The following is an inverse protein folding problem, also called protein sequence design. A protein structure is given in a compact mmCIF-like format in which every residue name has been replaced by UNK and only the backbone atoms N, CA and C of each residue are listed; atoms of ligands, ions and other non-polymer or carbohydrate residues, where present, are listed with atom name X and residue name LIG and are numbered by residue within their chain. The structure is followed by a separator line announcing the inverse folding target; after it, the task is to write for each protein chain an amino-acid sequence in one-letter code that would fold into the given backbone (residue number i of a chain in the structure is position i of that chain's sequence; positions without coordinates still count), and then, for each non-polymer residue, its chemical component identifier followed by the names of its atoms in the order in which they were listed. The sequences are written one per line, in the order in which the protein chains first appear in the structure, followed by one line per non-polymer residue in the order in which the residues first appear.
data_IF_145076763628
#
_entry.id   IF_145076763628
#
_cell.length_a   1.000
_cell.length_b   1.000
_cell.length_c   1.000
_cell.angle_alpha   90.00
_cell.angle_beta   90.00
_cell.angle_gamma   90.00
#
_symmetry.space_group_name_H-M   'P 1'
#
loop_
_entity.id
_entity.type
_entity.pdbx_description
1 polymer ?
#
# COMPACT_ATOMS: atom_id res chain seq x y z
N UNK A 1 49.01 -14.41 1.04
CA UNK A 1 48.26 -12.98 1.63
C UNK A 1 46.78 -12.60 0.53
N UNK A 2 45.79 -13.33 1.31
CA UNK A 2 44.64 -13.36 0.75
C UNK A 2 43.77 -12.28 0.51
N UNK A 3 42.91 -12.53 -0.28
CA UNK A 3 41.74 -11.25 -0.87
C UNK A 3 41.01 -11.55 -1.21
N UNK A 4 39.90 -12.90 -0.34
CA UNK A 4 38.79 -13.02 -1.58
C UNK A 4 38.20 -11.62 -2.35
N UNK A 5 38.01 -11.86 -3.33
CA UNK A 5 36.85 -11.15 -3.71
C UNK A 5 35.43 -11.34 -3.45
N UNK A 6 35.13 -11.45 -2.71
CA UNK A 6 33.27 -11.03 -2.55
C UNK A 6 32.68 -10.93 -3.72
N UNK A 7 32.26 -11.20 -4.78
CA UNK A 7 31.65 -10.81 -5.69
C UNK A 7 29.71 -10.85 -4.97
N UNK A 8 29.34 -9.93 -4.99
CA UNK A 8 27.84 -9.50 -4.42
C UNK A 8 27.18 -10.23 -5.48
N UNK A 9 26.38 -11.25 -4.89
CA UNK A 9 25.70 -11.91 -6.05
C UNK A 9 24.74 -10.84 -6.28
N UNK A 10 24.32 -10.56 -7.48
CA UNK A 10 23.39 -10.50 -7.81
C UNK A 10 22.12 -10.63 -7.75
N UNK A 11 21.42 -10.11 -6.90
CA UNK A 11 19.67 -10.00 -6.21
C UNK A 11 18.93 -9.65 -7.36
N UNK A 12 19.13 -10.03 -8.85
CA UNK A 12 18.57 -10.04 -10.26
C UNK A 12 17.50 -10.78 -10.28
N UNK A 13 16.29 -10.51 -9.36
CA UNK A 13 14.78 -11.16 -9.51
C UNK A 13 14.64 -11.25 -10.73
N UNK A 14 14.51 -12.49 -11.11
CA UNK A 14 14.07 -12.68 -12.83
C UNK A 14 12.39 -11.59 -12.96
N UNK A 15 12.33 -10.73 -14.00
CA UNK A 15 11.72 -10.71 -14.40
C UNK A 15 10.31 -11.55 -15.16
N UNK A 16 10.76 -12.43 -14.96
CA UNK A 16 10.07 -13.59 -15.53
C UNK A 16 9.09 -14.04 -14.24
N UNK A 17 9.22 -14.05 -13.08
CA UNK A 17 8.65 -14.24 -11.77
C UNK A 17 7.76 -13.60 -11.54
N UNK A 18 7.30 -12.39 -11.94
CA UNK A 18 6.17 -11.20 -11.87
C UNK A 18 4.63 -11.84 -13.08
N UNK A 19 4.87 -12.52 -13.48
CA UNK A 19 3.43 -13.06 -14.71
C UNK A 19 2.54 -14.48 -14.24
N UNK A 20 3.75 -15.65 -13.06
CA UNK A 20 3.08 -15.94 -12.77
C UNK A 20 2.05 -16.22 -11.38
N UNK A 21 2.01 -14.75 -10.16
CA UNK A 21 1.30 -14.90 -8.88
C UNK A 21 -0.12 -14.34 -9.30
N UNK A 22 -0.10 -13.30 -10.18
CA UNK A 22 -1.06 -12.99 -10.56
C UNK A 22 -2.55 -13.61 -10.25
N UNK A 23 -2.69 -15.07 -11.00
CA UNK A 23 -3.21 -16.32 -11.21
C UNK A 23 -3.20 -17.02 -9.54
N UNK A 24 -2.33 -16.47 -9.10
CA UNK A 24 -2.62 -17.24 -7.86
C UNK A 24 -3.18 -16.66 -6.60
N UNK A 25 -3.38 -15.44 -6.62
CA UNK A 25 -3.85 -14.50 -5.95
C UNK A 25 -5.51 -14.31 -6.11
N UNK A 26 -5.91 -14.45 -6.57
CA UNK A 26 -7.36 -14.27 -7.90
C UNK A 26 -7.83 -15.70 -7.70
N UNK A 27 -7.06 -16.93 -7.35
CA UNK A 27 -7.56 -18.49 -7.31
C UNK A 27 -7.96 -18.51 -5.66
N UNK A 28 -6.59 -17.69 -4.65
CA UNK A 28 -6.27 -18.43 -3.78
C UNK A 28 -7.77 -17.23 -3.08
N UNK A 29 -8.31 -16.42 -3.35
CA UNK A 29 -9.47 -14.96 -2.92
C UNK A 29 -10.87 -16.16 -3.27
N UNK A 30 -10.90 -16.70 -4.67
CA UNK A 30 -12.30 -17.49 -5.03
C UNK A 30 -12.04 -18.77 -3.74
N UNK A 31 -10.66 -19.24 -3.27
CA UNK A 31 -11.17 -20.65 -2.43
C UNK A 31 -11.40 -20.24 -1.15
N UNK A 32 -10.65 -18.99 -0.63
CA UNK A 32 -11.53 -18.41 0.80
C UNK A 32 -12.88 -18.00 0.89
N UNK A 33 -13.41 -17.59 -0.38
CA UNK A 33 -14.81 -17.44 -0.27
C UNK A 33 -15.31 -18.74 -0.65
N UNK A 34 -15.16 -19.48 -1.45
CA UNK A 34 -15.70 -20.87 -1.12
C UNK A 34 -15.37 -21.71 0.24
N UNK A 35 -14.31 -21.55 1.09
CA UNK A 35 -14.54 -21.68 2.27
C UNK A 35 -15.48 -21.01 3.41
N UNK A 36 -15.40 -19.90 3.13
CA UNK A 36 -15.96 -18.81 3.96
C UNK A 36 -17.72 -19.54 3.87
N UNK A 37 -18.36 -19.49 2.32
CA UNK A 37 -19.67 -19.43 1.91
C UNK A 37 -19.53 -21.19 2.93
N UNK A 38 -19.23 -22.33 2.62
CA UNK A 38 -19.06 -23.49 3.12
C UNK A 38 -19.10 -23.68 4.57
N UNK A 39 -18.72 -22.83 5.67
CA UNK A 39 -17.92 -22.91 7.20
C UNK A 39 -19.68 -21.75 7.75
N UNK A 40 -19.72 -20.98 6.64
CA UNK A 40 -21.11 -20.62 7.07
C UNK A 40 -22.51 -21.17 7.31
N UNK A 41 -22.45 -21.49 5.68
CA UNK A 41 -23.43 -22.89 5.59
C UNK A 41 -23.67 -23.69 6.61
N UNK A 42 -22.46 -24.35 7.02
CA UNK A 42 -22.48 -25.49 8.09
C UNK A 42 -22.88 -24.66 9.52
N UNK A 43 -22.69 -23.98 9.51
CA UNK A 43 -22.72 -22.96 11.08
C UNK A 43 -24.19 -22.51 11.01
N UNK A 44 -25.57 -22.27 9.92
CA UNK A 44 -26.25 -21.75 9.79
C UNK A 44 -27.01 -23.56 9.98
N UNK A 45 -26.66 -24.39 9.57
CA UNK A 45 -27.23 -25.75 9.32
C UNK A 45 -27.43 -26.42 10.78
N UNK A 46 -26.06 -25.88 11.54
CA UNK A 46 -25.72 -26.45 13.17
C UNK A 46 -26.77 -25.80 13.39
N UNK A 47 -26.90 -24.47 13.38
CA UNK A 47 -27.93 -23.53 14.31
C UNK A 47 -29.51 -23.88 13.91
N UNK A 48 -29.82 -24.18 12.55
CA UNK A 48 -30.71 -25.00 12.59
C UNK A 48 -31.24 -26.34 13.82
N UNK A 49 -30.20 -26.97 13.74
CA UNK A 49 -30.84 -28.25 14.01
C UNK A 49 -30.84 -28.15 15.47
N UNK A 50 -29.59 -27.37 15.96
CA UNK A 50 -29.99 -26.89 17.38
C UNK A 50 -31.05 -25.85 18.06
N UNK A 51 -31.85 -25.53 17.18
CA UNK A 51 -33.36 -24.79 16.98
C UNK A 51 -33.12 -23.78 17.58
N UNK A 52 -31.61 -22.98 17.07
CA UNK A 52 -31.81 -21.72 17.59
C UNK A 52 -32.69 -20.61 16.49
N UNK A 53 -32.94 -21.18 16.06
CA UNK A 53 -33.72 -19.96 14.59
C UNK A 53 -35.45 -20.51 14.65
N UNK A 54 -35.82 -21.45 16.11
CA UNK A 54 -36.53 -21.37 16.17
C UNK A 54 -37.33 -20.70 17.59
N UNK A 55 -36.43 -20.49 18.66
CA UNK A 55 -36.71 -19.88 19.63
C UNK A 55 -36.55 -18.16 19.15
N UNK A 56 -37.41 -17.34 20.35
CA UNK A 56 -36.83 -15.72 20.30
C UNK A 56 -36.30 -15.75 21.56
N UNK A 57 -35.24 -15.55 21.28
CA UNK A 57 -34.11 -15.06 22.13
C UNK A 57 -34.07 -13.62 22.51
N UNK A 58 -33.65 -13.36 23.57
CA UNK A 58 -33.49 -11.75 24.26
C UNK A 58 -32.18 -11.26 23.21
N UNK A 59 -31.65 -9.90 22.74
CA UNK A 59 -30.16 -9.80 23.08
C UNK A 59 -29.00 -10.43 23.98
N UNK A 60 -29.79 -10.47 25.41
CA UNK A 60 -28.88 -10.71 26.23
C UNK A 60 -28.96 -11.71 26.52
N UNK A 61 -29.98 -12.69 26.14
CA UNK A 61 -29.90 -14.44 25.71
C UNK A 61 -28.53 -14.84 24.53
N UNK A 62 -28.77 -14.09 23.52
CA UNK A 62 -27.79 -14.32 22.31
C UNK A 62 -26.20 -13.71 22.77
N UNK A 63 -25.81 -12.58 23.51
CA UNK A 63 -24.58 -12.39 23.71
C UNK A 63 -23.64 -13.15 24.73
N UNK A 64 -25.08 -13.52 25.74
CA UNK A 64 -24.27 -14.75 26.74
C UNK A 64 -24.13 -16.16 26.00
N UNK A 65 -24.96 -17.11 25.12
CA UNK A 65 -24.05 -17.69 24.63
C UNK A 65 -23.27 -17.65 23.50
N UNK A 66 -22.56 -16.50 23.27
CA UNK A 66 -21.15 -16.12 22.56
C UNK A 66 -20.41 -15.98 23.59
N UNK A 67 -20.57 -15.53 24.90
CA UNK A 67 -19.67 -14.83 25.32
C UNK A 67 -18.72 -16.23 25.97
N UNK A 68 -19.61 -17.36 26.33
CA UNK A 68 -18.75 -18.38 27.14
C UNK A 68 -18.19 -19.13 26.27
N UNK A 69 -18.23 -19.52 25.01
CA UNK A 69 -17.89 -20.71 24.25
C UNK A 69 -16.84 -20.30 23.62
N UNK A 70 -16.78 -18.39 23.63
CA UNK A 70 -15.53 -18.03 21.98
C UNK A 70 -14.33 -17.91 23.29
N UNK A 71 -14.61 -17.40 24.38
CA UNK A 71 -13.28 -17.49 25.37
C UNK A 71 -12.31 -18.99 24.93
N UNK A 72 -12.32 -19.85 24.88
CA UNK A 72 -11.93 -21.25 24.57
C UNK A 72 -11.80 -21.32 22.69
N UNK A 73 -10.78 -20.31 23.08
CA UNK A 73 -10.12 -20.47 21.32
C UNK A 73 -9.55 -21.42 20.83
N UNK A 74 -9.86 -22.24 19.94
CA UNK A 74 -9.42 -23.52 19.67
C UNK A 74 -7.79 -23.19 18.69
N UNK A 75 -6.61 -23.87 19.45
CA UNK A 75 -5.29 -23.85 20.03
C UNK A 75 -4.30 -24.07 18.11
N UNK A 76 -5.73 -24.55 17.59
CA UNK A 76 -5.19 -25.04 15.77
C UNK A 76 -6.11 -23.69 15.00
N UNK A 77 -5.15 -23.21 14.66
CA UNK A 77 -6.08 -22.05 13.31
C UNK A 77 -6.70 -22.90 12.19
N UNK A 78 -7.80 -22.23 12.37
CA UNK A 78 -9.00 -22.70 11.19
C UNK A 78 -8.50 -22.84 9.84
N UNK A 79 -8.95 -23.75 8.67
CA UNK A 79 -8.78 -23.54 7.68
C UNK A 79 -8.55 -21.91 6.68
N UNK A 80 -9.89 -21.18 6.79
CA UNK A 80 -10.08 -20.29 6.48
C UNK A 80 -8.87 -19.40 7.07
N UNK A 81 -8.58 -19.32 8.64
CA UNK A 81 -7.64 -18.28 8.87
C UNK A 81 -6.12 -18.76 8.62
N UNK A 82 -5.90 -19.79 8.35
CA UNK A 82 -4.63 -20.19 7.43
C UNK A 82 -4.44 -19.81 5.81
N UNK A 83 -5.89 -19.69 4.95
CA UNK A 83 -5.87 -19.21 4.00
C UNK A 83 -5.84 -18.08 3.86
N UNK A 84 -6.37 -17.10 4.31
CA UNK A 84 -6.42 -15.51 4.93
C UNK A 84 -4.66 -15.10 5.09
N UNK A 85 -4.17 -15.51 6.14
CA UNK A 85 -2.72 -15.70 6.37
C UNK A 85 -2.06 -16.23 5.40
N UNK A 86 -2.05 -16.97 4.41
CA UNK A 86 -1.20 -17.07 2.86
C UNK A 86 -1.42 -16.09 2.26
N UNK A 87 -2.80 -15.57 2.06
CA UNK A 87 -3.48 -14.34 1.22
C UNK A 87 -2.60 -13.12 1.57
N UNK A 88 -2.20 -13.04 2.76
CA UNK A 88 -1.96 -11.75 3.21
C UNK A 88 -0.03 -11.96 2.87
N UNK A 89 0.30 -13.18 3.82
CA UNK A 89 2.03 -13.53 3.15
C UNK A 89 2.32 -13.20 1.86
N UNK A 90 1.22 -13.36 0.76
CA UNK A 90 1.78 -13.63 -0.93
C UNK A 90 1.01 -11.93 -1.31
N UNK A 91 0.39 -11.30 -0.67
CA UNK A 91 0.05 -9.92 -0.73
C UNK A 91 1.12 -9.24 -0.28
N UNK A 92 1.94 -9.23 0.67
CA UNK A 92 3.03 -8.33 1.20
C UNK A 92 3.90 -8.00 0.41
N UNK A 93 4.59 -8.74 -0.93
CA UNK A 93 4.93 -8.40 -1.76
C UNK A 93 4.74 -7.47 -2.70
N UNK A 94 3.41 -8.03 -3.34
CA UNK A 94 2.91 -6.95 -4.14
C UNK A 94 2.62 -5.65 -3.50
N UNK A 95 1.88 -5.72 -1.94
CA UNK A 95 1.74 -4.41 -1.21
C UNK A 95 3.17 -3.50 -0.90
N UNK A 96 4.55 -3.98 -0.89
CA UNK A 96 5.55 -3.73 -0.35
C UNK A 96 5.89 -3.00 -1.56
N UNK A 97 6.23 -3.59 -2.81
CA UNK A 97 6.47 -3.13 -4.33
C UNK A 97 5.44 -1.80 -4.84
N UNK A 98 4.36 -1.90 -4.34
CA UNK A 98 3.70 -0.68 -4.62
C UNK A 98 3.96 0.56 -3.57
N UNK A 99 3.99 0.34 -2.44
CA UNK A 99 4.52 1.18 -1.89
C UNK A 99 5.84 1.93 -1.95
N UNK A 100 6.91 1.35 -2.33
CA UNK A 100 7.95 1.34 -2.86
C UNK A 100 7.58 2.39 -4.25
N UNK A 101 6.93 1.94 -5.00
CA UNK A 101 6.56 2.97 -6.41
C UNK A 101 6.35 4.21 -5.85
N UNK A 102 5.02 4.28 -5.08
CA UNK A 102 4.71 5.50 -4.85
C UNK A 102 5.57 6.29 -3.72
N UNK A 103 6.36 5.82 -3.00
CA UNK A 103 7.16 6.55 -2.28
C UNK A 103 8.00 7.09 -3.34
N UNK A 104 8.92 6.37 -4.14
CA UNK A 104 9.45 6.64 -5.26
C UNK A 104 8.88 7.68 -6.35
N UNK A 105 7.83 7.92 -6.81
CA UNK A 105 6.70 9.13 -7.14
C UNK A 105 6.58 10.41 -6.53
N UNK A 106 6.61 9.99 -5.52
CA UNK A 106 6.80 11.23 -4.01
C UNK A 106 7.91 12.13 -4.09
N UNK A 107 8.97 10.89 -3.95
CA UNK A 107 10.22 11.85 -4.11
C UNK A 107 10.44 12.44 -5.23
N UNK A 108 10.20 12.26 -6.43
CA UNK A 108 10.00 12.52 -7.42
C UNK A 108 9.53 13.81 -7.61
N UNK A 109 8.42 13.89 -7.01
CA UNK A 109 7.13 14.82 -7.04
C UNK A 109 8.05 16.01 -6.30
N UNK A 110 8.59 15.90 -5.25
CA UNK A 110 8.87 16.91 -3.77
C UNK A 110 10.41 17.27 -4.63
N UNK A 111 11.22 16.35 -5.48
CA UNK A 111 12.57 16.83 -6.16
C UNK A 111 11.76 17.83 -7.18
N UNK A 112 11.02 17.91 -8.21
CA UNK A 112 10.87 18.62 -9.41
C UNK A 112 10.03 20.31 -8.52
N UNK A 113 9.18 20.05 -7.24
CA UNK A 113 8.39 21.13 -6.51
C UNK A 113 9.50 22.30 -6.24
N UNK A 114 10.92 21.41 -5.76
CA UNK A 114 12.04 22.12 -4.83
C UNK A 114 12.68 23.14 -5.90
N UNK A 115 12.93 22.37 -7.27
CA UNK A 115 13.90 23.06 -8.56
C UNK A 115 12.47 24.16 -9.14
N UNK A 116 11.14 23.75 -8.97
CA UNK A 116 10.31 24.19 -9.48
C UNK A 116 9.12 24.72 -8.80
N UNK A 117 9.11 25.77 -7.95
CA UNK A 117 8.36 25.89 -6.94
C UNK A 117 7.11 26.76 -7.99
N UNK A 118 6.97 27.61 -8.85
CA UNK A 118 5.62 27.16 -9.52
C UNK A 118 4.77 26.40 -9.90
N UNK A 119 5.94 24.90 -10.05
CA UNK A 119 5.10 23.75 -10.44
C UNK A 119 4.32 23.51 -9.01
N UNK A 120 4.97 23.52 -8.06
CA UNK A 120 4.53 23.44 -7.06
C UNK A 120 2.93 24.33 -6.76
N UNK A 121 3.42 25.49 -6.60
CA UNK A 121 2.09 26.08 -6.41
C UNK A 121 0.65 25.54 -7.26
N UNK A 122 1.29 25.81 -8.94
CA UNK A 122 -0.01 25.24 -9.65
C UNK A 122 -0.38 23.34 -8.96
N UNK A 123 0.20 22.78 -8.44
CA UNK A 123 -0.43 21.53 -7.96
C UNK A 123 -0.70 21.14 -6.86
N UNK A 124 -0.62 22.04 -5.88
CA UNK A 124 -1.13 22.29 -4.15
C UNK A 124 -2.27 22.44 -4.40
N UNK A 125 -2.92 22.91 -4.89
CA UNK A 125 -4.48 23.31 -5.09
C UNK A 125 -5.28 21.56 -4.90
N UNK A 126 -4.71 20.73 -6.38
CA UNK A 126 -5.54 19.96 -6.42
C UNK A 126 -4.84 18.62 -5.54
N UNK A 127 -3.48 18.66 -5.21
CA UNK A 127 -2.79 17.52 -4.02
C UNK A 127 -3.77 17.38 -2.77
N UNK A 128 -4.34 19.09 -2.31
CA UNK A 128 -4.92 19.41 -1.35
C UNK A 128 -6.54 18.52 -1.56
N UNK A 129 -7.20 18.79 -2.43
CA UNK A 129 -8.32 18.35 -2.74
C UNK A 129 -7.97 16.73 -2.78
N UNK A 130 -6.94 16.26 -3.32
CA UNK A 130 -7.22 14.92 -3.24
C UNK A 130 -7.05 14.32 -2.15
N UNK A 131 -5.92 14.59 -1.26
CA UNK A 131 -5.86 14.21 0.48
C UNK A 131 -7.32 14.28 0.87
N UNK A 132 -8.17 15.60 1.01
CA UNK A 132 -9.40 15.22 1.27
C UNK A 132 -10.65 14.73 1.15
N UNK A 133 -10.38 13.79 -0.19
CA UNK A 133 -11.25 13.26 -1.28
C UNK A 133 -11.33 11.89 -0.29
N UNK A 134 -10.66 11.54 0.66
CA UNK A 134 -11.12 10.52 1.46
C UNK A 134 -12.26 9.95 1.68
N UNK A 135 -13.02 8.49 1.41
CA UNK A 135 -14.19 8.46 2.06
C UNK A 135 -14.32 8.64 3.60
N UNK A 136 -13.52 8.79 4.16
CA UNK A 136 -13.20 9.06 5.95
C UNK A 136 -12.59 10.16 5.66
N UNK A 137 -13.43 11.37 6.70
CA UNK A 137 -13.40 12.33 6.51
C UNK A 137 -12.21 13.10 7.74
N UNK A 138 -12.10 12.20 8.42
CA UNK A 138 -10.66 12.50 9.75
C UNK A 138 -9.56 11.91 9.07
N UNK A 139 -9.36 10.73 8.01
CA UNK A 139 -8.54 10.42 7.22
C UNK A 139 -7.66 11.67 6.28
N UNK A 140 -9.03 11.85 5.79
CA UNK A 140 -8.98 13.20 4.72
C UNK A 140 -7.76 14.55 5.82
N UNK A 141 -8.46 15.17 6.27
CA UNK A 141 -8.27 15.61 7.77
C UNK A 141 -6.25 15.36 8.37
N UNK A 142 -6.30 13.86 8.26
CA UNK A 142 -4.71 13.45 9.30
C UNK A 142 -3.86 13.72 7.75
N UNK A 143 -4.23 13.68 6.44
CA UNK A 143 -3.36 13.37 5.44
C UNK A 143 -2.99 14.66 4.87
N UNK A 144 -3.80 15.78 4.70
CA UNK A 144 -3.85 17.09 4.78
C UNK A 144 -2.66 18.06 6.02
N UNK A 145 -2.71 17.53 7.02
CA UNK A 145 -1.84 17.94 7.98
C UNK A 145 -1.11 16.72 8.08
N UNK A 146 -0.29 15.91 7.59
CA UNK A 146 0.47 15.08 7.44
C UNK A 146 1.65 15.81 6.54
N UNK A 147 1.13 16.35 5.30
CA UNK A 147 1.54 17.21 4.22
C UNK A 147 1.57 18.57 4.55
N UNK A 148 1.08 19.33 5.54
CA UNK A 148 1.27 20.82 5.42
C UNK A 148 2.56 20.99 5.41
N UNK A 149 3.23 21.32 5.77
CA UNK A 149 4.51 21.66 5.74
C UNK A 149 5.00 21.76 4.59
N UNK A 150 4.65 20.48 3.67
CA UNK A 150 4.85 20.93 1.84
C UNK A 150 4.09 21.43 1.27
N UNK A 151 2.81 21.57 1.55
CA UNK A 151 1.80 21.97 1.03
C UNK A 151 1.73 23.68 1.24
N UNK A 152 2.81 23.85 2.23
CA UNK A 152 3.26 25.50 2.54
C UNK A 152 4.64 25.92 1.64
N UNK A 153 5.50 25.08 1.70
CA UNK A 153 6.41 25.13 1.41
C UNK A 153 7.17 24.28 0.87
N UNK A 154 7.45 24.27 -0.40
CA UNK A 154 8.34 22.82 -1.17
C UNK A 154 9.53 22.47 -0.88
N UNK A 155 9.98 23.19 -0.03
CA UNK A 155 11.13 23.64 0.63
C UNK A 155 11.45 22.93 2.07
N UNK A 156 10.39 22.06 2.67
CA UNK A 156 9.92 21.65 3.98
C UNK A 156 10.70 20.39 3.91
N UNK A 157 11.49 20.54 4.93
CA UNK A 157 13.07 19.62 5.45
C UNK A 157 11.96 18.36 6.19
N UNK A 158 10.59 18.19 6.08
CA UNK A 158 10.19 17.29 6.88
C UNK A 158 10.23 15.84 5.74
N UNK A 159 10.50 16.28 4.16
CA UNK A 159 10.13 14.80 3.35
C UNK A 159 12.05 14.86 3.00
N UNK A 160 13.00 15.40 3.59
CA UNK A 160 14.08 15.36 3.50
C UNK A 160 14.60 15.23 4.40
N UNK A 161 14.97 14.10 4.70
CA UNK A 161 15.78 13.11 6.29
C UNK A 161 16.97 12.88 6.00
N UNK A 162 18.43 13.56 6.65
CA UNK A 162 19.27 12.95 6.40
C UNK A 162 19.08 11.36 7.24
N UNK A 163 20.58 10.81 7.04
CA UNK A 163 20.10 9.06 7.41
C UNK A 163 19.94 9.07 8.63
N UNK A 164 20.27 9.78 10.08
CA UNK A 164 20.64 9.63 11.05
C UNK A 164 19.11 9.90 12.31
N UNK A 165 18.00 9.70 11.07
CA UNK A 165 16.87 10.41 11.80
C UNK A 165 15.97 9.10 12.58
N UNK A 166 15.33 8.95 13.44
CA UNK A 166 14.91 7.96 14.57
C UNK A 166 13.71 7.00 13.44
N UNK A 167 13.56 5.58 13.81
CA UNK A 167 12.61 5.32 12.79
C UNK A 167 11.41 5.65 12.80
N UNK A 168 10.81 6.39 14.32
CA UNK A 168 9.20 6.51 14.27
C UNK A 168 9.41 8.31 12.87
N UNK A 169 10.54 8.72 12.29
CA UNK A 169 10.35 9.57 11.27
C UNK A 169 10.50 9.48 10.30
N UNK A 170 11.78 8.00 10.05
CA UNK A 170 11.81 7.49 8.37
C UNK A 170 10.50 6.99 8.05
N UNK A 171 9.74 6.34 9.10
CA UNK A 171 8.35 5.87 8.83
C UNK A 171 7.14 6.78 8.27
N UNK A 172 7.33 8.11 9.28
CA UNK A 172 6.65 9.23 8.67
C UNK A 172 6.55 10.43 7.49
N UNK A 173 7.78 9.98 7.24
CA UNK A 173 8.66 10.91 5.68
C UNK A 173 8.28 9.21 4.68
N UNK A 174 8.51 8.49 4.49
CA UNK A 174 7.71 7.35 3.81
C UNK A 174 6.24 7.46 3.49
N UNK A 175 5.38 7.51 4.67
CA UNK A 175 4.09 7.62 4.84
C UNK A 175 3.83 9.01 3.98
N UNK A 176 4.30 10.10 4.31
CA UNK A 176 4.32 11.35 3.20
C UNK A 176 4.41 10.95 2.19
N UNK A 177 5.93 10.67 1.57
CA UNK A 177 5.88 10.10 -0.04
C UNK A 177 5.01 9.30 -0.55
N UNK A 178 4.63 8.06 0.18
CA UNK A 178 3.59 7.35 -0.56
C UNK A 178 2.22 7.73 -0.37
N UNK A 179 1.82 8.76 -0.10
CA UNK A 179 0.88 10.05 0.02
C UNK A 179 0.80 10.52 -1.18
N UNK A 180 1.60 11.80 -1.54
CA UNK A 180 2.30 12.14 -3.22
C UNK A 180 2.28 11.41 -4.35
N UNK A 181 2.80 10.02 -3.98
CA UNK A 181 2.82 9.02 -5.21
C UNK A 181 1.74 8.49 -5.37
N UNK A 182 0.69 8.48 -4.40
CA UNK A 182 -0.90 8.10 -4.64
C UNK A 182 -2.05 9.07 -5.57
N UNK A 183 -1.06 10.06 -5.09
CA UNK A 183 -2.25 11.78 -5.33
C UNK A 183 -1.36 11.20 -6.98
N UNK A 184 0.00 11.22 -7.34
CA UNK A 184 0.41 10.99 -9.18
C UNK A 184 0.28 10.20 -9.63
N UNK A 185 -0.37 8.52 -9.31
CA UNK A 185 -0.84 7.39 -9.63
C UNK A 185 -2.67 7.63 -9.92
N UNK A 186 -3.39 8.88 -9.19
CA UNK A 186 -4.43 8.55 -9.10
C UNK A 186 -4.33 9.90 -10.46
N UNK A 187 -4.21 10.93 -10.45
CA UNK A 187 -4.11 12.32 -10.89
C UNK A 187 -3.06 12.32 -12.71
N UNK A 188 -2.15 11.51 -12.71
CA UNK A 188 -1.47 11.75 -13.92
C UNK A 188 -1.90 11.95 -15.37
N UNK A 189 -3.03 10.71 -15.48
CA UNK A 189 -3.70 11.36 -16.89
C UNK A 189 -4.83 12.35 -16.89
N UNK A 190 -5.07 12.87 -15.91
CA UNK A 190 -6.22 14.30 -15.92
C UNK A 190 -5.20 15.63 -15.66
N UNK A 191 -4.12 15.35 -14.96
CA UNK A 191 -3.57 16.85 -14.94
C UNK A 191 -2.41 16.85 -16.36
N UNK A 192 -2.85 17.90 -16.86
CA UNK A 192 -1.59 17.64 -17.82
C UNK A 192 0.01 18.07 -17.42
N UNK A 193 -0.03 19.01 -16.64
CA UNK A 193 1.11 19.73 -16.01
C UNK A 193 2.05 18.69 -15.15
N UNK A 194 1.21 17.24 -14.59
CA UNK A 194 1.77 16.66 -13.63
C UNK A 194 2.31 15.31 -15.03
N UNK A 195 1.11 15.15 -15.97
CA UNK A 195 1.62 14.47 -16.60
C UNK A 195 3.06 14.67 -17.35
N UNK A 196 2.83 15.93 -18.12
CA UNK A 196 3.90 16.67 -19.20
C UNK A 196 5.71 16.39 -18.21
N UNK A 197 5.28 16.81 -16.64
CA UNK A 197 6.42 16.50 -15.97
C UNK A 197 7.00 15.25 -15.85
N UNK A 198 5.87 14.49 -15.92
CA UNK A 198 6.54 13.01 -15.85
C UNK A 198 6.90 12.56 -16.71
N UNK A 199 6.32 12.65 -17.73
CA UNK A 199 7.05 12.30 -19.42
C UNK A 199 8.66 13.06 -19.34
N UNK A 200 8.64 14.42 -18.99
CA UNK A 200 9.57 14.99 -19.41
C UNK A 200 11.01 14.69 -18.35
N UNK A 201 10.82 14.54 -17.07
CA UNK A 201 11.77 14.14 -16.03
C UNK A 201 12.00 13.20 -15.33
N UNK A 202 11.08 11.48 -15.34
CA UNK A 202 11.11 10.95 -14.61
C UNK A 202 12.41 10.21 -14.56
N UNK A 203 12.82 10.26 -16.07
CA UNK A 203 13.96 9.23 -16.82
C UNK A 203 15.09 10.09 -16.22
N UNK A 204 15.53 11.14 -15.75
CA UNK A 204 15.89 11.98 -15.62
C UNK A 204 16.56 11.85 -14.08
N UNK A 205 15.45 12.04 -13.78
CA UNK A 205 15.62 11.45 -11.66
C UNK A 205 15.60 10.09 -11.60
N UNK A 206 15.34 8.89 -12.20
CA UNK A 206 15.64 8.11 -12.06
C UNK A 206 17.07 7.88 -11.77
N UNK A 207 17.86 8.11 -12.95
CA UNK A 207 19.44 8.31 -13.03
C UNK A 207 19.88 8.73 -12.25
N UNK A 208 19.44 9.78 -11.29
CA UNK A 208 20.02 10.52 -10.35
C UNK A 208 20.20 9.19 -9.20
N UNK A 209 19.79 8.49 -8.99
CA UNK A 209 19.27 7.74 -7.93
C UNK A 209 19.61 6.25 -8.10
N UNK A 210 20.51 6.12 -6.89
CA UNK A 210 20.85 4.42 -6.70
C UNK A 210 19.81 3.80 -7.18
N UNK A 211 20.66 2.33 -7.51
CA UNK A 211 19.34 1.18 -7.80
C UNK A 211 18.77 1.59 -8.93
N UNK A 212 19.05 2.81 -10.52
CA UNK A 212 18.51 2.70 -11.32
C UNK A 212 17.52 2.11 -12.11
N UNK A 213 18.12 0.60 -12.40
CA UNK A 213 17.41 -0.71 -13.25
C UNK A 213 16.10 -0.68 -12.85
N UNK A 214 16.50 -1.06 -10.80
CA UNK A 214 15.01 -1.68 -10.16
C UNK A 214 14.12 -0.60 -10.00
N UNK A 215 14.58 0.51 -10.23
CA UNK A 215 13.51 1.59 -10.09
C UNK A 215 12.84 1.68 -11.35
N UNK A 216 13.93 1.38 -12.63
CA UNK A 216 12.95 1.54 -13.94
C UNK A 216 11.87 0.38 -14.27
N UNK A 217 12.29 -0.66 -13.29
CA UNK A 217 11.67 -2.08 -13.53
C UNK A 217 10.08 -1.78 -12.94
N UNK A 218 10.31 -1.13 -11.69
CA UNK A 218 8.98 -0.76 -10.91
C UNK A 218 8.31 0.21 -11.54
N UNK A 219 8.65 0.91 -12.49
CA UNK A 219 7.88 2.06 -12.84
C UNK A 219 7.77 1.37 -14.38
N UNK A 220 8.13 0.50 -14.85
CA UNK A 220 8.32 0.00 -16.16
C UNK A 220 6.82 0.84 -16.75
N UNK A 221 5.78 0.12 -16.48
CA UNK A 221 4.30 0.61 -17.35
C UNK A 221 4.34 2.26 -17.30
N UNK A 222 4.99 3.29 -16.22
CA UNK A 222 4.62 4.34 -16.31
C UNK A 222 5.57 4.73 -17.42
N UNK A 223 6.65 4.66 -17.19
CA UNK A 223 7.97 4.66 -18.57
C UNK A 223 7.65 4.10 -19.93
N UNK A 224 6.52 3.17 -19.88
CA UNK A 224 6.15 2.82 -21.46
C UNK A 224 5.06 3.73 -22.12
N UNK A 225 4.36 4.65 -21.04
CA UNK A 225 3.43 5.40 -21.10
C UNK A 225 3.65 6.62 -21.25
N UNK A 226 5.28 7.14 -20.98
CA UNK A 226 5.71 8.55 -20.75
C UNK A 226 5.64 8.85 -22.69
#
# INVERSE_FOLDING_TARGET
METEAVAKESDALDPADVLGDLESLDALDAEIERVRHREEQRLVKLARKAGYFHRRMKNAEILGLFRDPLQEVPKRPSTLARLETRRDLLFAGPRTRNARRKALLGGFVVAQCRLKPDVHAALVPDIREFLWSHRNEDVGARNVRALAGFLADPGDKGLSAPPTISMKARKERTHRLILLGAWVLARREHLKELRDLVSAELVGFLEQVQRVDRHKALLKDLLDQA
#
